data_IF_414739182078
#
_entry.id   IF_414739182078
#
_cell.length_a   1.000
_cell.length_b   1.000
_cell.length_c   1.000
_cell.angle_alpha   90.00
_cell.angle_beta   90.00
_cell.angle_gamma   90.00
#
_symmetry.space_group_name_H-M   'P 1'
#
loop_
_entity.id
_entity.type
_entity.pdbx_description
1 polymer ?
#
# COMPACT_ATOMS: atom_id res chain seq x y z
N UNK A 1 12.22 -5.36 -18.11
CA UNK A 1 11.30 -4.58 -17.02
C UNK A 1 11.53 -4.96 -15.69
N UNK A 2 12.19 -5.92 -15.50
CA UNK A 2 12.83 -5.97 -13.95
C UNK A 2 14.33 -4.44 -14.25
N UNK A 3 15.21 -5.39 -14.80
CA UNK A 3 16.56 -4.53 -14.73
C UNK A 3 16.05 -2.76 -14.52
N UNK A 4 15.22 -2.54 -15.38
CA UNK A 4 15.23 -0.64 -15.32
C UNK A 4 14.54 -0.55 -14.22
N UNK A 5 13.14 -1.25 -13.74
CA UNK A 5 12.56 -0.68 -12.22
C UNK A 5 13.81 -0.58 -11.40
N UNK A 6 14.88 -1.80 -11.43
CA UNK A 6 15.91 -1.76 -10.15
C UNK A 6 16.79 -0.55 -10.81
N UNK A 7 16.90 -0.49 -11.85
CA UNK A 7 17.70 0.94 -12.23
C UNK A 7 17.24 2.35 -11.62
N UNK A 8 15.60 2.47 -11.81
CA UNK A 8 14.96 3.17 -11.07
C UNK A 8 14.83 3.21 -9.70
N UNK A 9 14.55 2.63 -9.16
CA UNK A 9 14.64 2.27 -7.15
C UNK A 9 16.29 2.72 -7.10
N UNK A 10 17.23 2.07 -7.63
CA UNK A 10 18.54 2.83 -7.30
C UNK A 10 18.70 3.95 -7.41
N UNK A 11 18.72 4.98 -8.56
CA UNK A 11 18.31 6.14 -8.25
C UNK A 11 17.32 7.04 -7.35
N UNK A 12 16.22 6.26 -7.16
CA UNK A 12 15.57 7.24 -6.47
C UNK A 12 16.01 6.71 -4.79
N UNK A 13 16.72 5.85 -4.65
CA UNK A 13 16.92 6.01 -3.46
C UNK A 13 18.15 6.59 -2.90
N UNK A 14 19.29 6.87 -3.38
CA UNK A 14 20.03 8.40 -3.27
C UNK A 14 19.38 9.79 -2.64
N UNK A 15 18.24 9.69 -3.42
CA UNK A 15 17.46 11.05 -3.06
C UNK A 15 16.90 10.90 -1.79
N UNK A 16 15.74 9.27 -1.13
CA UNK A 16 15.24 8.95 -0.56
C UNK A 16 16.09 9.33 1.20
N UNK A 17 17.50 8.56 0.80
CA UNK A 17 18.25 8.85 1.91
C UNK A 17 18.98 9.94 2.52
N UNK A 18 18.35 10.75 1.24
CA UNK A 18 19.03 12.50 1.74
C UNK A 18 17.85 13.17 2.89
N UNK A 19 17.06 12.82 2.68
CA UNK A 19 15.86 13.28 2.89
C UNK A 19 15.41 13.63 4.79
N UNK A 20 15.36 14.16 5.46
CA UNK A 20 15.29 14.42 6.72
C UNK A 20 14.14 13.99 7.35
N UNK A 21 14.29 13.78 8.97
CA UNK A 21 13.05 12.91 9.16
C UNK A 21 11.68 13.19 9.17
N UNK A 22 11.98 14.69 9.39
CA UNK A 22 10.79 15.66 9.14
C UNK A 22 9.72 15.01 7.46
N UNK A 23 10.82 15.38 6.43
CA UNK A 23 10.15 15.03 5.20
C UNK A 23 9.69 13.45 5.32
N UNK A 24 10.36 12.34 5.58
CA UNK A 24 9.90 11.42 5.62
C UNK A 24 8.68 11.11 6.57
N UNK A 25 8.65 11.48 7.73
CA UNK A 25 7.34 12.03 8.33
C UNK A 25 6.24 12.42 7.29
N UNK A 26 6.29 13.17 6.90
CA UNK A 26 5.32 14.15 6.48
C UNK A 26 5.24 13.11 5.13
N UNK A 27 5.74 12.67 4.23
CA UNK A 27 5.38 11.61 3.29
C UNK A 27 4.36 10.42 4.26
N UNK A 28 4.88 10.37 4.46
CA UNK A 28 4.30 8.88 5.48
C UNK A 28 2.88 9.53 5.96
N UNK A 29 2.65 10.48 6.45
CA UNK A 29 1.59 10.68 6.85
C UNK A 29 0.33 11.12 5.57
N UNK A 30 1.00 11.71 4.67
CA UNK A 30 0.26 12.02 3.83
C UNK A 30 -0.45 10.43 2.73
N UNK A 31 0.90 9.18 2.99
CA UNK A 31 0.52 7.96 2.33
C UNK A 31 -0.89 7.57 3.28
N UNK A 32 -0.93 7.45 4.67
CA UNK A 32 -1.74 7.65 5.24
C UNK A 32 -3.11 8.18 4.94
N UNK A 33 -2.93 9.48 4.80
CA UNK A 33 -4.18 10.43 4.20
C UNK A 33 -4.72 9.79 2.87
N UNK A 34 -3.98 9.45 2.12
CA UNK A 34 -4.65 9.05 0.48
C UNK A 34 -5.20 7.39 0.81
N UNK A 35 -4.76 6.88 1.64
CA UNK A 35 -4.94 5.46 1.99
C UNK A 35 -7.01 5.70 2.77
N UNK A 36 -6.85 6.68 3.26
CA UNK A 36 -8.29 6.59 3.81
C UNK A 36 -9.09 7.15 2.88
N UNK A 37 -8.73 8.43 2.27
CA UNK A 37 -9.45 9.69 1.28
C UNK A 37 -9.53 8.71 -0.20
N UNK A 38 -8.71 7.59 -0.20
CA UNK A 38 -8.95 6.65 -1.68
C UNK A 38 -9.46 5.45 -1.08
N UNK A 39 -10.07 5.53 0.17
CA UNK A 39 -10.42 3.88 0.69
C UNK A 39 -11.34 3.30 -0.52
N UNK A 40 -12.55 4.17 -1.06
CA UNK A 40 -13.47 3.72 -1.53
C UNK A 40 -12.88 2.87 -3.18
N UNK A 41 -11.93 3.54 -3.46
CA UNK A 41 -11.22 3.42 -4.93
C UNK A 41 -10.19 1.94 -4.64
N UNK A 42 -9.69 2.11 -3.39
CA UNK A 42 -9.38 0.83 -3.26
C UNK A 42 -10.31 -0.02 -3.29
N UNK A 43 -10.81 -0.26 -2.47
CA UNK A 43 -11.85 -1.28 -2.16
C UNK A 43 -12.32 -2.02 -3.12
N UNK A 44 -13.37 -1.04 -4.06
CA UNK A 44 -13.62 -1.71 -5.05
C UNK A 44 -12.34 -2.14 -6.08
N UNK A 45 -11.67 -1.63 -6.22
CA UNK A 45 -10.35 -2.28 -7.00
C UNK A 45 -9.70 -4.14 -6.35
N UNK A 46 -10.04 -4.16 -5.51
CA UNK A 46 -9.68 -5.01 -4.08
C UNK A 46 -11.02 -6.33 -4.80
N UNK A 47 -12.35 -5.18 -4.49
CA UNK A 47 -13.39 -6.25 -4.96
C UNK A 47 -13.06 -7.20 -6.42
N UNK A 48 -12.51 -6.89 -7.45
CA UNK A 48 -12.57 -7.16 -8.67
C UNK A 48 -11.37 -7.93 -8.65
N UNK A 49 -10.32 -8.16 -7.90
CA UNK A 49 -9.06 -8.87 -7.79
C UNK A 49 -9.37 -9.97 -7.02
N UNK A 50 -10.42 -10.29 -6.13
CA UNK A 50 -11.25 -11.04 -5.52
C UNK A 50 -12.23 -11.96 -5.93
N UNK A 51 -12.55 -11.38 -7.45
CA UNK A 51 -13.26 -12.32 -8.02
C UNK A 51 -12.47 -12.69 -8.80
N UNK A 52 -11.83 -12.04 -9.39
CA UNK A 52 -10.33 -12.69 -10.40
C UNK A 52 -9.99 -13.96 -9.50
N UNK A 53 -9.38 -13.55 -8.58
CA UNK A 53 -8.72 -14.86 -7.78
C UNK A 53 -9.57 -16.12 -7.66
N UNK A 54 -10.80 -15.85 -7.05
CA UNK A 54 -11.93 -16.93 -6.92
C UNK A 54 -12.14 -17.70 -8.37
N UNK A 55 -12.05 -17.23 -9.16
CA UNK A 55 -12.71 -17.62 -10.98
C UNK A 55 -10.75 -18.99 -11.07
N UNK A 56 -9.80 -18.21 -10.34
CA UNK A 56 -8.26 -18.94 -10.79
C UNK A 56 -8.29 -19.99 -9.83
N UNK A 57 -9.16 -20.42 -8.86
CA UNK A 57 -9.49 -21.23 -8.07
C UNK A 57 -8.78 -20.76 -6.83
N UNK A 58 -8.03 -20.18 -6.11
CA UNK A 58 -7.48 -19.57 -5.38
C UNK A 58 -8.21 -19.91 -4.09
N UNK A 59 -7.35 -20.40 -3.07
CA UNK A 59 -8.63 -21.00 -1.64
C UNK A 59 -9.09 -20.28 -0.61
N UNK A 60 -9.77 -20.52 0.08
CA UNK A 60 -10.72 -19.55 0.75
C UNK A 60 -9.97 -18.48 1.93
N UNK A 61 -8.76 -19.13 2.47
CA UNK A 61 -7.44 -18.63 3.65
C UNK A 61 -6.55 -17.91 2.27
N UNK A 62 -6.39 -17.92 1.14
CA UNK A 62 -5.54 -17.32 0.35
C UNK A 62 -6.65 -16.21 0.23
N UNK A 63 -8.15 -16.27 -0.23
CA UNK A 63 -9.07 -15.12 -0.73
C UNK A 63 -8.84 -14.38 0.90
N UNK A 64 -9.30 -14.65 1.81
CA UNK A 64 -8.64 -14.12 2.90
C UNK A 64 -7.94 -13.03 3.19
N UNK A 65 -6.86 -13.81 2.81
CA UNK A 65 -5.34 -12.91 2.74
C UNK A 65 -5.42 -11.78 1.86
N UNK A 66 -6.11 -11.83 0.61
CA UNK A 66 -6.30 -10.82 -0.38
C UNK A 66 -6.96 -9.76 0.28
N UNK A 67 -8.15 -10.32 0.76
CA UNK A 67 -9.38 -9.15 1.17
C UNK A 67 -9.22 -8.10 1.84
N UNK A 68 -9.35 -6.75 1.19
CA UNK A 68 -9.54 -5.38 1.84
C UNK A 68 -11.03 -5.43 2.47
N UNK A 69 -10.89 -4.67 3.73
CA UNK A 69 -12.17 -3.86 4.56
C UNK A 69 -11.53 -2.96 5.27
N UNK A 70 -12.51 -1.56 5.25
CA UNK A 70 -12.71 -0.91 5.46
C UNK A 70 -11.94 -1.09 6.92
N UNK A 71 -12.13 -1.72 8.02
CA UNK A 71 -11.19 -1.55 9.01
C UNK A 71 -9.86 -2.34 8.88
N UNK A 72 -9.84 -2.87 7.55
CA UNK A 72 -8.14 -3.51 7.95
C UNK A 72 -7.66 -2.11 6.96
N UNK A 73 -8.26 -1.52 6.13
CA UNK A 73 -7.20 -0.08 5.21
C UNK A 73 -7.10 0.92 6.43
N UNK A 74 -7.77 1.14 7.19
CA UNK A 74 -8.00 1.36 8.55
C UNK A 74 -6.35 1.41 9.31
N UNK A 75 -6.74 0.31 9.43
CA UNK A 75 -5.66 -0.33 10.09
C UNK A 75 -4.52 -0.52 9.51
N UNK A 76 -4.16 -0.26 8.34
CA UNK A 76 -2.87 -0.14 7.61
C UNK A 76 -2.58 1.18 7.36
N UNK A 77 -3.82 2.07 7.39
CA UNK A 77 -3.31 3.80 7.42
C UNK A 77 -2.56 4.13 8.80
N UNK A 78 -2.99 3.54 9.90
CA UNK A 78 -2.89 3.88 11.30
C UNK A 78 -1.63 3.12 11.75
N UNK A 79 -1.13 2.07 11.24
CA UNK A 79 0.55 1.42 11.00
C UNK A 79 1.37 2.51 10.21
N UNK A 80 1.07 2.84 9.43
CA UNK A 80 1.68 3.73 8.54
C UNK A 80 1.93 5.06 9.69
N UNK A 81 1.31 5.51 10.36
CA UNK A 81 1.24 6.92 11.31
C UNK A 81 2.28 6.72 12.31
N UNK A 82 2.13 5.30 12.67
CA UNK A 82 2.58 4.88 13.94
C UNK A 82 4.22 4.81 13.96
N UNK A 83 4.73 4.36 12.75
CA UNK A 83 5.89 4.90 11.47
C UNK A 83 6.44 6.62 11.79
N UNK A 84 5.51 7.28 12.08
CA UNK A 84 6.07 8.47 12.05
C UNK A 84 6.86 8.83 13.07
N UNK A 85 6.34 8.02 14.32
CA UNK A 85 6.40 8.63 15.77
C UNK A 85 8.16 8.74 16.07
#
# INVERSE_FOLDING_TARGET
MLEQMGAAAKAASYKLALLSRREKNRVLEKIADYLESQSQEILLANEQDLLEARRNGLSEAMLDRLALTPARLKGIADDVRQVCN
#
